data_IF_558423188486
#
_entry.id   IF_558423188486
#
_cell.length_a   1.000
_cell.length_b   1.000
_cell.length_c   1.000
_cell.angle_alpha   90.00
_cell.angle_beta   90.00
_cell.angle_gamma   90.00
#
_symmetry.space_group_name_H-M   'P 1'
#
loop_
_entity.id
_entity.type
_entity.pdbx_description
1 polymer ?
#
# COMPACT_ATOMS: atom_id res chain seq x y z
N UNK A 1 -4.27 11.48 17.61
CA UNK A 1 -4.00 9.95 16.44
C UNK A 1 -3.05 10.70 15.76
N UNK A 2 -2.22 9.70 15.51
CA UNK A 2 -0.94 10.33 15.49
C UNK A 2 -0.79 10.33 13.41
N UNK A 3 -0.68 11.54 12.65
CA UNK A 3 -1.04 11.42 11.41
C UNK A 3 0.27 11.07 11.04
N UNK A 4 0.50 9.91 10.43
CA UNK A 4 1.51 8.74 10.13
C UNK A 4 1.59 9.61 8.39
N UNK A 5 2.57 10.97 8.51
CA UNK A 5 2.11 11.73 7.15
C UNK A 5 3.48 11.00 6.43
N UNK A 6 3.75 9.85 6.35
CA UNK A 6 5.10 9.46 5.39
C UNK A 6 4.03 9.82 3.54
N UNK A 7 4.21 10.47 3.32
CA UNK A 7 3.52 10.74 2.59
C UNK A 7 4.66 10.47 1.06
N UNK A 8 4.04 10.02 0.09
CA UNK A 8 5.19 9.56 -1.49
C UNK A 8 6.34 10.89 -1.74
N UNK A 9 6.62 11.60 -1.35
CA UNK A 9 7.92 12.59 -1.46
C UNK A 9 8.77 11.82 -0.59
N UNK A 10 8.46 11.65 0.75
CA UNK A 10 9.16 11.29 2.00
C UNK A 10 9.79 9.94 1.50
N UNK A 11 9.15 8.99 0.89
CA UNK A 11 9.98 7.98 0.35
C UNK A 11 10.45 7.80 -0.64
N UNK A 12 10.00 8.82 -1.74
CA UNK A 12 10.86 9.24 -3.01
C UNK A 12 12.00 9.94 -2.58
N UNK A 13 12.23 10.66 -1.83
CA UNK A 13 13.76 11.02 -1.24
C UNK A 13 14.54 10.30 -0.10
N UNK A 14 13.68 9.13 0.57
CA UNK A 14 14.81 8.41 1.15
C UNK A 14 15.52 6.99 0.03
N UNK A 15 14.68 7.30 -0.97
CA UNK A 15 14.96 6.10 -1.86
C UNK A 15 16.01 6.73 -2.54
N UNK A 16 15.81 8.08 -2.94
CA UNK A 16 17.19 9.01 -3.94
C UNK A 16 18.01 8.93 -3.20
N UNK A 17 18.03 8.81 -1.98
CA UNK A 17 19.41 8.71 -1.03
C UNK A 17 20.00 7.11 -0.73
N UNK A 18 19.19 6.60 -1.12
CA UNK A 18 20.22 5.29 -1.73
C UNK A 18 21.00 4.79 -2.88
N UNK A 19 20.13 5.63 -3.78
CA UNK A 19 20.60 5.72 -4.98
C UNK A 19 22.16 6.58 -4.92
N UNK A 20 22.37 7.81 -4.00
CA UNK A 20 23.26 8.46 -3.55
C UNK A 20 24.50 7.55 -2.78
N UNK A 21 24.20 6.80 -1.98
CA UNK A 21 25.18 5.44 -1.20
C UNK A 21 26.20 4.68 -2.51
N UNK A 22 25.41 4.90 -3.42
CA UNK A 22 26.26 3.95 -4.31
C UNK A 22 27.63 4.61 -4.67
N UNK A 23 28.33 5.54 -4.30
CA UNK A 23 29.67 5.81 -4.36
C UNK A 23 30.62 5.17 -3.73
N UNK A 24 29.85 4.07 -2.72
CA UNK A 24 31.27 3.32 -1.76
C UNK A 24 30.61 2.06 -2.61
N UNK A 25 32.00 1.32 -3.07
CA UNK A 25 32.09 -0.04 -3.90
C UNK A 25 31.47 -0.85 -2.84
N UNK A 26 30.30 -1.25 -3.50
CA UNK A 26 29.48 -2.70 -2.40
C UNK A 26 29.90 -3.96 -3.62
N UNK A 27 29.99 -5.03 -2.23
CA UNK A 27 30.68 -6.10 -2.95
C UNK A 27 29.43 -6.87 -3.97
N UNK A 28 29.72 -7.79 -4.42
CA UNK A 28 29.04 -8.64 -5.37
C UNK A 28 27.65 -9.44 -4.59
N UNK A 29 28.23 -9.83 -3.37
CA UNK A 29 27.77 -10.74 -2.39
C UNK A 29 26.60 -9.86 -1.66
N UNK A 30 26.63 -8.53 -1.57
CA UNK A 30 25.86 -7.08 -0.86
C UNK A 30 24.87 -6.61 -1.73
N UNK A 31 25.24 -7.05 -3.25
CA UNK A 31 24.72 -6.24 -4.08
C UNK A 31 23.25 -7.99 -4.32
N UNK A 32 23.83 -8.52 -4.06
CA UNK A 32 22.70 -10.26 -4.04
C UNK A 32 22.23 -10.59 -3.14
N UNK A 33 22.13 -9.60 -1.86
CA UNK A 33 21.99 -10.07 -0.29
C UNK A 33 20.72 -9.12 -0.60
N UNK A 34 20.57 -7.98 -0.74
CA UNK A 34 20.08 -6.87 -1.07
C UNK A 34 18.88 -6.67 -2.11
N UNK A 35 19.43 -6.98 -3.25
CA UNK A 35 18.30 -7.74 -3.95
C UNK A 35 17.17 -8.56 -3.56
N UNK A 36 17.85 -9.80 -3.09
CA UNK A 36 16.78 -11.20 -2.38
C UNK A 36 16.22 -10.46 -0.69
N UNK A 37 16.34 -9.55 -0.35
CA UNK A 37 16.02 -8.66 0.42
C UNK A 37 14.87 -7.94 -0.08
N UNK A 38 14.74 -6.95 -1.38
CA UNK A 38 13.72 -6.34 -1.89
C UNK A 38 13.11 -7.19 -2.88
N UNK A 39 13.14 -8.39 -3.22
CA UNK A 39 12.23 -9.24 -3.65
C UNK A 39 11.29 -9.67 -2.55
N UNK A 40 11.81 -10.13 -1.40
CA UNK A 40 11.05 -10.18 -0.42
C UNK A 40 10.53 -9.52 0.58
N UNK A 41 10.92 -8.12 0.23
CA UNK A 41 9.57 -7.18 1.20
C UNK A 41 8.39 -7.27 -0.59
N UNK A 42 9.06 -7.05 -2.07
CA UNK A 42 7.75 -7.02 -2.75
C UNK A 42 6.54 -7.63 -2.32
N UNK A 43 7.54 -8.90 -2.16
CA UNK A 43 6.14 -10.11 -2.23
C UNK A 43 5.63 -10.11 -0.85
N UNK A 44 5.28 -9.51 0.36
CA UNK A 44 5.31 -9.29 1.75
C UNK A 44 4.25 -8.09 0.82
N UNK A 45 4.29 -6.92 0.22
CA UNK A 45 3.95 -5.97 -0.16
C UNK A 45 2.45 -6.17 -0.91
N UNK A 46 2.55 -7.49 -1.83
CA UNK A 46 1.39 -8.06 -2.62
C UNK A 46 0.54 -9.29 -1.84
N UNK A 47 1.64 -9.56 -0.98
CA UNK A 47 0.28 -10.31 0.16
C UNK A 47 -0.71 -9.12 0.95
N UNK A 48 0.27 -7.97 0.95
CA UNK A 48 -0.93 -6.80 1.90
C UNK A 48 -1.50 -6.73 0.86
N UNK A 49 -1.53 -6.46 -0.20
CA UNK A 49 -2.49 -5.41 -1.41
C UNK A 49 -3.58 -6.70 -1.60
N UNK A 50 -3.38 -7.98 -1.65
CA UNK A 50 -4.23 -8.87 -1.77
C UNK A 50 -5.04 -9.42 -0.18
N UNK A 51 -4.32 -9.48 0.60
CA UNK A 51 -5.74 -8.85 1.62
C UNK A 51 -6.42 -7.57 1.47
N UNK A 52 -6.06 -6.33 1.29
CA UNK A 52 -7.03 -5.35 1.26
C UNK A 52 -7.58 -5.09 0.33
N UNK A 53 -7.23 -6.04 -0.78
CA UNK A 53 -8.38 -6.35 -2.04
C UNK A 53 -9.35 -7.01 -1.44
N UNK A 54 -9.30 -8.34 -0.67
CA UNK A 54 -10.54 -8.64 0.27
C UNK A 54 -11.15 -7.91 0.97
N UNK A 55 -10.81 -7.76 1.33
CA UNK A 55 -11.17 -6.23 2.81
C UNK A 55 -12.22 -5.19 1.63
N UNK A 56 -11.71 -5.17 0.85
CA UNK A 56 -12.58 -3.84 -0.11
C UNK A 56 -13.59 -4.51 -0.64
N UNK A 57 -13.44 -5.73 -1.35
CA UNK A 57 -14.86 -6.47 -1.92
C UNK A 57 -15.73 -6.65 -0.72
N UNK A 58 -15.49 -6.88 0.12
CA UNK A 58 -16.23 -7.25 1.36
C UNK A 58 -16.80 -5.72 2.12
N UNK A 59 -16.42 -4.72 1.89
CA UNK A 59 -16.73 -3.49 2.26
C UNK A 59 -17.90 -3.47 1.75
N UNK A 60 -17.47 -3.28 -0.05
CA UNK A 60 -18.68 -3.08 -1.08
C UNK A 60 -19.44 -3.56 -1.32
N UNK A 61 -19.56 -5.37 -0.56
CA UNK A 61 -20.73 -6.14 -0.15
C UNK A 61 -21.78 -5.67 0.42
N UNK A 62 -20.99 -4.98 1.81
CA UNK A 62 -21.90 -4.38 2.95
C UNK A 62 -22.23 -3.29 2.42
N UNK A 63 -21.68 -2.35 1.72
CA UNK A 63 -22.24 -1.35 0.79
C UNK A 63 -23.62 -2.10 0.01
N UNK A 64 -23.59 -2.53 -0.63
CA UNK A 64 -24.35 -2.40 -1.50
C UNK A 64 -25.51 -3.46 -1.08
N UNK A 65 -24.98 -4.25 0.22
CA UNK A 65 -25.99 -4.76 1.10
C UNK A 65 -27.19 -3.95 2.51
N UNK A 66 -26.92 -2.69 2.47
CA UNK A 66 -26.95 -1.70 2.90
C UNK A 66 -28.01 -0.90 2.38
N UNK A 67 -27.29 -0.32 1.28
CA UNK A 67 -27.97 0.01 0.31
C UNK A 67 -29.72 -0.43 0.14
N UNK A 68 -29.76 -1.52 -0.18
CA UNK A 68 -31.04 -2.15 -0.57
C UNK A 68 -31.24 -2.74 0.65
N UNK A 69 -31.30 -2.56 1.80
CA UNK A 69 -31.66 -2.90 2.95
C UNK A 69 -32.64 -2.29 3.47
N UNK A 70 -33.90 -3.23 3.36
CA UNK A 70 -35.07 -2.41 4.02
C UNK A 70 -35.41 -2.35 5.41
N UNK A 71 -34.82 -0.83 6.48
CA UNK A 71 -34.96 -0.71 7.90
C UNK A 71 -36.12 -0.21 8.00
N UNK A 72 -37.29 -0.71 7.69
CA UNK A 72 -38.90 0.08 8.21
C UNK A 72 -39.16 2.00 7.86
N UNK A 73 -40.03 2.76 8.70
CA UNK A 73 -39.70 3.88 9.22
C UNK A 73 -39.16 4.50 10.43
N UNK A 74 -38.13 3.42 11.50
CA UNK A 74 -38.55 3.69 11.95
C UNK A 74 -37.22 4.72 12.23
N UNK A 75 -37.21 6.17 12.62
CA UNK A 75 -36.24 7.25 12.46
C UNK A 75 -34.61 6.67 12.95
N UNK A 76 -34.74 5.79 13.95
CA UNK A 76 -33.70 5.35 14.87
C UNK A 76 -32.98 4.08 13.76
N UNK A 77 -33.48 3.62 12.52
CA UNK A 77 -32.95 2.72 12.01
C UNK A 77 -32.82 3.50 10.59
N UNK A 78 -33.26 4.16 10.22
CA UNK A 78 -32.91 5.26 9.28
C UNK A 78 -31.57 5.80 9.24
N UNK A 79 -31.59 6.46 10.58
CA UNK A 79 -30.33 6.88 11.35
C UNK A 79 -28.87 6.02 11.22
N UNK A 80 -29.31 5.62 11.44
CA UNK A 80 -28.14 4.24 11.87
C UNK A 80 -27.98 3.50 10.46
N UNK A 81 -28.77 3.32 9.64
CA UNK A 81 -28.23 3.24 8.24
C UNK A 81 -27.43 3.96 7.67
N UNK A 82 -28.07 5.54 7.86
CA UNK A 82 -26.40 6.47 7.30
C UNK A 82 -25.65 6.78 8.06
N UNK A 83 -25.59 6.53 9.25
CA UNK A 83 -24.29 5.99 10.15
C UNK A 83 -23.07 5.03 9.42
N UNK A 84 -24.03 4.12 9.00
CA UNK A 84 -23.16 2.61 8.99
C UNK A 84 -22.57 3.45 7.72
N UNK A 85 -23.40 3.70 6.64
CA UNK A 85 -22.99 3.78 5.05
C UNK A 85 -21.72 5.08 5.01
N UNK A 86 -21.91 5.87 5.67
CA UNK A 86 -20.53 7.21 5.98
C UNK A 86 -19.71 6.21 6.28
N UNK A 87 -19.94 5.48 7.47
CA UNK A 87 -18.46 4.48 8.08
C UNK A 87 -17.83 3.16 7.20
N UNK A 88 -18.94 2.92 6.19
CA UNK A 88 -18.36 2.46 4.91
C UNK A 88 -17.81 3.20 4.40
N UNK A 89 -18.17 4.54 3.79
CA UNK A 89 -17.49 4.77 2.79
C UNK A 89 -16.03 5.61 2.81
N UNK A 90 -15.92 5.55 4.61
CA UNK A 90 -14.74 6.22 5.09
C UNK A 90 -13.87 4.92 4.97
N UNK A 91 -13.99 3.74 5.18
CA UNK A 91 -13.22 2.74 5.18
C UNK A 91 -13.02 2.51 3.89
N UNK A 92 -13.75 2.66 2.92
CA UNK A 92 -13.40 2.27 1.63
C UNK A 92 -12.27 3.00 1.33
N UNK A 93 -12.45 4.19 1.46
CA UNK A 93 -11.27 5.92 1.29
C UNK A 93 -10.01 5.16 2.16
N UNK A 94 -10.42 5.27 3.32
CA UNK A 94 -9.12 4.57 3.78
C UNK A 94 -8.33 3.56 3.20
N UNK A 95 -8.85 2.36 3.23
CA UNK A 95 -8.23 1.21 2.28
C UNK A 95 -7.32 1.59 1.11
N UNK A 96 -8.51 2.00 0.29
CA UNK A 96 -7.91 3.04 -1.27
C UNK A 96 -6.70 3.50 -1.13
N UNK A 97 -6.47 4.69 -0.56
CA UNK A 97 -5.00 5.12 0.00
C UNK A 97 -4.18 4.33 0.05
N UNK A 98 -4.52 3.28 1.10
CA UNK A 98 -3.27 2.83 1.87
C UNK A 98 -2.68 1.44 0.61
N UNK A 99 -3.80 1.13 0.07
CA UNK A 99 -3.60 0.51 -1.24
C UNK A 99 -2.51 1.28 -1.84
N UNK A 100 -2.89 2.34 -2.52
CA UNK A 100 -2.04 3.10 -3.10
C UNK A 100 -0.65 3.47 -2.96
N UNK A 101 -0.84 3.72 -1.45
CA UNK A 101 0.92 3.44 -1.06
C UNK A 101 1.50 2.61 -0.83
N UNK A 102 1.15 1.03 -0.98
CA UNK A 102 1.51 -0.13 -1.04
C UNK A 102 2.36 0.55 -2.47
N UNK A 103 1.16 0.51 -3.44
CA UNK A 103 1.56 -0.24 -4.91
C UNK A 103 2.85 0.84 -5.39
N UNK A 104 2.76 2.16 -4.94
CA UNK A 104 3.87 3.19 -4.93
C UNK A 104 5.18 3.09 -4.36
N UNK A 105 4.78 2.49 -3.09
CA UNK A 105 6.13 1.79 -2.50
C UNK A 105 6.59 0.36 -2.99
N UNK A 106 6.15 -0.49 -3.27
CA UNK A 106 6.39 -1.83 -4.37
C UNK A 106 7.06 -0.92 -5.96
N UNK A 107 6.41 0.02 -6.20
CA UNK A 107 7.18 0.82 -7.63
C UNK A 107 8.39 1.01 -7.27
N UNK A 108 8.59 2.31 -6.43
CA UNK A 108 9.82 2.63 -5.97
C UNK A 108 11.22 1.47 -5.13
N UNK A 109 10.54 0.38 -4.63
CA UNK A 109 11.41 -0.88 -4.64
C UNK A 109 12.11 -1.66 -5.90
N UNK A 110 11.09 -1.82 -6.15
CA UNK A 110 11.21 -2.67 -7.93
C UNK A 110 12.16 -1.37 -8.80
N UNK A 111 12.39 -0.45 -8.76
CA UNK A 111 13.13 0.70 -9.14
C UNK A 111 14.45 0.68 -8.54
N UNK A 112 14.69 0.63 -7.34
CA UNK A 112 16.11 0.75 -6.32
C UNK A 112 16.45 -1.32 -6.79
N UNK A 113 15.69 -1.93 -6.57
CA UNK A 113 16.39 -3.70 -7.44
C UNK A 113 17.07 -3.34 -8.72
N UNK A 114 16.53 -2.62 -9.48
CA UNK A 114 16.96 -2.57 -11.09
C UNK A 114 17.79 -1.92 -10.59
N UNK A 115 18.12 -0.69 -10.38
CA UNK A 115 19.19 -0.03 -10.41
C UNK A 115 20.86 -0.72 -9.29
N UNK A 116 20.29 -1.91 -8.61
CA UNK A 116 21.35 -2.50 -8.02
C UNK A 116 21.72 -3.51 -8.97
N UNK A 117 20.72 -4.13 -9.51
CA UNK A 117 21.28 -5.36 -10.93
C UNK A 117 21.71 -4.79 -11.88
N UNK A 118 21.24 -3.65 -12.47
CA UNK A 118 22.60 -2.54 -13.50
C UNK A 118 24.10 -2.53 -12.73
N UNK A 119 23.54 -1.70 -11.41
CA UNK A 119 25.29 -2.06 -10.84
C UNK A 119 26.03 -3.28 -11.10
N UNK A 120 25.82 -4.30 -10.71
CA UNK A 120 26.57 -5.40 -10.72
C UNK A 120 26.73 -5.72 -11.94
N UNK A 121 26.22 -4.96 -13.15
CA UNK A 121 26.57 -5.43 -14.39
C UNK A 121 27.99 -5.27 -15.00
N UNK A 122 29.06 -5.83 -15.84
CA UNK A 122 30.30 -5.29 -15.82
C UNK A 122 30.23 -4.31 -16.99
N UNK A 123 30.43 -3.17 -17.38
CA UNK A 123 30.73 -2.23 -18.16
C UNK A 123 31.38 -2.67 -19.54
#
# INVERSE_FOLDING_TARGET
MSNDDRNLLDLTTQMSAWRSAGNDLWTADQLRLEAGAATRFIGNIDAALDTLRSQLAGAQGLQSWLANADVGQFVSATTTRGHLQQDITEFLEAVNKYANYLQALKTATAGAARLITTADQPR
#
